data_IF_981933572712
#
_entry.id   IF_981933572712
#
_cell.length_a   1.000
_cell.length_b   1.000
_cell.length_c   1.000
_cell.angle_alpha   90.00
_cell.angle_beta   90.00
_cell.angle_gamma   90.00
#
_symmetry.space_group_name_H-M   'P 1'
#
loop_
_entity.id
_entity.type
_entity.pdbx_description
1 polymer ?
#
# COMPACT_ATOMS: atom_id res chain seq x y z
N UNK A 1 -15.37 -29.25 -5.19
CA UNK A 1 -14.74 -29.92 -5.36
C UNK A 1 -13.82 -28.29 -5.72
N UNK A 2 -12.41 -28.13 -4.95
CA UNK A 2 -11.65 -27.03 -4.65
C UNK A 2 -10.21 -26.87 -4.52
N UNK A 3 -9.08 -27.49 -5.60
CA UNK A 3 -7.64 -26.90 -5.35
C UNK A 3 -7.67 -25.62 -5.53
N UNK A 4 -6.62 -25.21 -4.99
CA UNK A 4 -6.26 -23.75 -5.01
C UNK A 4 -4.57 -24.13 -5.13
N UNK A 5 -4.24 -22.95 -5.45
CA UNK A 5 -2.24 -22.54 -5.67
C UNK A 5 -2.47 -21.76 -4.85
N UNK A 6 -1.51 -22.12 -3.34
CA UNK A 6 -1.75 -21.15 -2.31
C UNK A 6 -0.12 -21.04 -1.58
N UNK A 7 -0.08 -20.19 -0.42
CA UNK A 7 1.43 -20.11 -0.24
C UNK A 7 0.89 -20.21 1.47
N UNK A 8 1.37 -21.48 1.64
CA UNK A 8 2.18 -21.72 3.05
C UNK A 8 3.12 -20.45 3.92
N UNK A 9 2.71 -20.48 5.10
CA UNK A 9 3.69 -19.71 5.86
C UNK A 9 5.00 -20.95 6.88
N UNK A 10 6.01 -20.63 6.17
CA UNK A 10 7.11 -20.90 7.14
C UNK A 10 8.13 -19.80 7.32
N UNK A 11 9.25 -20.54 8.16
CA UNK A 11 10.44 -19.28 8.31
C UNK A 11 10.09 -19.41 10.10
N UNK A 12 10.92 -18.51 10.83
CA UNK A 12 11.00 -18.26 12.04
C UNK A 12 10.24 -16.91 12.22
N UNK A 13 10.00 -16.78 13.55
CA UNK A 13 10.00 -15.41 14.49
C UNK A 13 10.75 -14.33 13.78
N UNK A 14 10.16 -12.77 12.90
CA UNK A 14 10.62 -11.97 12.21
C UNK A 14 11.23 -12.47 10.87
N UNK A 15 11.10 -13.84 10.74
CA UNK A 15 11.84 -14.25 9.20
C UNK A 15 10.88 -15.23 8.19
N UNK A 16 9.74 -14.91 8.01
CA UNK A 16 8.99 -15.44 7.16
C UNK A 16 9.47 -15.67 5.34
N UNK A 17 9.31 -17.16 5.56
CA UNK A 17 9.51 -17.66 3.64
C UNK A 17 8.56 -18.68 3.83
N UNK A 18 8.07 -18.50 2.03
CA UNK A 18 6.58 -18.97 2.08
C UNK A 18 6.90 -20.27 1.05
N UNK A 19 6.20 -20.91 1.00
CA UNK A 19 6.08 -22.53 0.46
C UNK A 19 4.96 -22.09 -0.45
N UNK A 20 5.25 -22.28 -2.21
CA UNK A 20 3.79 -22.35 -2.81
C UNK A 20 3.70 -23.64 -3.17
N UNK A 21 2.39 -24.05 -2.64
CA UNK A 21 1.66 -25.14 -2.36
C UNK A 21 0.12 -25.55 -2.96
N UNK A 22 0.17 -26.65 -3.60
CA UNK A 22 -1.16 -26.87 -4.16
C UNK A 22 -1.52 -27.84 -3.18
N UNK A 23 -3.14 -27.18 -2.82
CA UNK A 23 -3.73 -28.24 -1.92
C UNK A 23 -5.56 -27.86 -1.89
N UNK A 24 -6.43 -28.34 -1.29
CA UNK A 24 -7.73 -28.45 -1.25
C UNK A 24 -8.34 -27.22 -0.15
N UNK A 25 -9.14 -26.34 -0.69
CA UNK A 25 -8.99 -24.66 -0.18
C UNK A 25 -9.62 -25.30 1.59
N UNK A 26 -10.20 -26.18 1.92
CA UNK A 26 -10.50 -26.73 3.04
C UNK A 26 -9.53 -27.06 4.35
N UNK A 27 -8.36 -27.71 3.66
CA UNK A 27 -7.44 -27.79 4.44
C UNK A 27 -6.66 -26.59 5.31
N UNK A 28 -5.64 -26.45 6.43
CA UNK A 28 -5.39 -25.46 7.33
C UNK A 28 -4.33 -25.16 6.45
N UNK A 29 -3.91 -23.42 6.76
CA UNK A 29 -3.21 -22.72 5.58
C UNK A 29 -1.78 -23.57 5.55
N UNK A 30 -1.05 -24.09 6.36
CA UNK A 30 0.17 -24.86 6.71
C UNK A 30 0.41 -26.41 7.00
N UNK A 31 -0.81 -27.06 6.80
CA UNK A 31 -0.98 -28.24 7.22
C UNK A 31 -0.92 -28.95 5.98
N UNK A 32 -1.70 -29.93 5.45
CA UNK A 32 -1.25 -30.85 4.68
C UNK A 32 -1.37 -30.65 3.34
N UNK A 33 -0.59 -30.66 2.18
CA UNK A 33 -0.82 -30.39 1.04
C UNK A 33 -0.75 -31.38 -0.17
N UNK A 34 -1.10 -31.26 -1.14
CA UNK A 34 -0.67 -32.03 -2.18
C UNK A 34 0.59 -32.72 -3.16
N UNK A 35 0.95 -31.37 -3.06
CA UNK A 35 1.93 -30.77 -3.75
C UNK A 35 2.76 -29.71 -3.58
N UNK A 36 4.27 -29.45 -3.73
CA UNK A 36 5.06 -28.33 -3.59
C UNK A 36 5.41 -27.62 -5.10
N UNK A 37 5.27 -26.83 -5.50
CA UNK A 37 5.05 -26.17 -6.88
C UNK A 37 6.15 -24.96 -7.08
N UNK A 38 6.38 -25.26 -5.43
CA UNK A 38 7.36 -23.77 -5.70
C UNK A 38 8.18 -23.12 -4.35
N UNK A 39 8.31 -21.88 -3.96
CA UNK A 39 8.78 -21.02 -2.82
C UNK A 39 8.45 -19.56 -3.55
N UNK A 40 8.78 -18.76 -1.77
CA UNK A 40 8.62 -17.05 -2.24
C UNK A 40 9.62 -17.16 -0.84
N UNK A 41 10.76 -16.20 -1.28
CA UNK A 41 11.02 -15.51 -0.09
C UNK A 41 10.93 -13.49 0.23
N UNK A 42 10.58 -13.02 0.97
CA UNK A 42 10.41 -11.71 0.62
C UNK A 42 11.54 -11.03 0.86
N UNK A 43 11.99 -11.51 1.83
CA UNK A 43 13.20 -10.82 2.24
C UNK A 43 14.77 -10.89 1.11
N UNK A 44 14.25 -11.14 0.21
CA UNK A 44 15.38 -11.05 -1.25
C UNK A 44 15.10 -9.92 -1.89
N UNK A 45 15.84 -9.19 -2.73
CA UNK A 45 15.04 -7.95 -3.76
C UNK A 45 14.43 -8.48 -4.39
N UNK A 46 13.67 -7.45 -5.23
CA UNK A 46 12.68 -7.73 -6.40
C UNK A 46 13.27 -8.39 -7.67
N UNK A 47 14.78 -8.34 -7.74
CA UNK A 47 15.74 -8.43 -8.89
C UNK A 47 15.92 -10.02 -8.75
N UNK A 48 16.34 -10.14 -7.30
CA UNK A 48 16.73 -11.92 -7.01
C UNK A 48 15.60 -12.62 -7.78
N UNK A 49 16.40 -13.72 -8.84
CA UNK A 49 15.68 -15.11 -9.18
C UNK A 49 15.03 -16.08 -8.29
N UNK A 50 16.59 -16.15 -6.85
CA UNK A 50 16.20 -16.76 -6.02
C UNK A 50 14.76 -16.47 -4.86
N UNK A 51 14.23 -15.24 -5.09
CA UNK A 51 13.03 -14.50 -4.63
C UNK A 51 12.10 -15.49 -5.00
N UNK A 52 11.88 -15.72 -5.93
CA UNK A 52 10.65 -17.05 -6.47
C UNK A 52 10.95 -17.87 -7.24
N UNK A 53 11.03 -19.01 -6.66
CA UNK A 53 11.54 -20.28 -7.41
C UNK A 53 10.05 -21.11 -7.63
N UNK A 54 9.89 -21.56 -9.12
CA UNK A 54 8.25 -21.99 -9.33
C UNK A 54 8.93 -23.08 -10.37
N UNK A 55 8.43 -24.44 -10.10
CA UNK A 55 8.32 -25.31 -11.12
C UNK A 55 7.06 -25.13 -12.03
N UNK A 56 7.70 -24.65 -13.41
CA UNK A 56 6.60 -23.73 -14.36
C UNK A 56 5.42 -25.66 -14.83
N UNK A 57 6.40 -26.72 -15.42
CA UNK A 57 5.24 -27.73 -15.70
C UNK A 57 4.43 -28.08 -14.70
N UNK A 58 4.74 -28.45 -13.68
CA UNK A 58 3.63 -28.99 -12.08
C UNK A 58 2.86 -27.74 -11.96
N UNK A 59 3.32 -26.01 -12.04
CA UNK A 59 2.24 -25.09 -12.15
C UNK A 59 1.07 -25.18 -12.89
N UNK A 60 1.84 -25.38 -14.58
CA UNK A 60 0.92 -25.98 -15.56
C UNK A 60 -0.22 -26.62 -15.53
N UNK A 61 0.52 -27.86 -15.27
CA UNK A 61 -0.52 -29.18 -15.31
C UNK A 61 -1.96 -28.84 -14.15
N UNK A 62 -1.34 -28.16 -12.95
CA UNK A 62 -2.30 -28.22 -11.82
C UNK A 62 -3.18 -26.78 -12.70
N UNK A 63 -2.34 -25.83 -13.31
CA UNK A 63 -3.96 -25.05 -13.91
C UNK A 63 -4.81 -25.55 -14.84
N UNK A 64 -4.17 -26.34 -15.58
CA UNK A 64 -4.94 -27.53 -16.68
C UNK A 64 -5.92 -28.31 -15.64
N UNK A 65 -5.75 -28.27 -14.78
CA UNK A 65 -6.42 -29.33 -13.67
C UNK A 65 -7.49 -28.72 -13.00
N UNK A 66 -7.72 -27.37 -13.32
CA UNK A 66 -8.13 -26.27 -12.92
C UNK A 66 -7.76 -25.18 -11.61
N UNK A 67 -6.74 -25.86 -10.91
CA UNK A 67 -6.73 -25.37 -9.55
C UNK A 67 -6.26 -23.93 -9.87
N UNK A 68 -7.25 -23.07 -8.60
CA UNK A 68 -7.46 -21.85 -8.76
C UNK A 68 -6.14 -20.94 -8.02
N UNK A 69 -5.48 -20.42 -8.66
CA UNK A 69 -4.02 -19.51 -7.59
C UNK A 69 -5.08 -18.19 -7.25
N UNK A 70 -4.39 -18.37 -5.99
CA UNK A 70 -4.48 -17.15 -4.77
C UNK A 70 -3.52 -15.64 -5.81
N UNK A 71 -4.18 -14.42 -5.25
CA UNK A 71 -3.77 -13.00 -5.82
C UNK A 71 -2.25 -12.92 -6.24
N UNK A 72 -1.50 -13.29 -4.61
CA UNK A 72 -0.13 -13.38 -4.87
C UNK A 72 0.60 -14.29 -6.04
N UNK A 73 -0.40 -15.37 -5.52
CA UNK A 73 0.99 -16.44 -6.47
C UNK A 73 0.44 -16.52 -8.31
N UNK A 74 -1.10 -15.83 -8.55
CA UNK A 74 -1.36 -15.10 -9.35
C UNK A 74 -0.30 -14.36 -10.59
N UNK A 75 0.13 -13.33 -9.50
CA UNK A 75 1.31 -12.37 -10.04
C UNK A 75 2.67 -13.43 -10.41
N UNK A 76 2.91 -14.58 -9.76
CA UNK A 76 3.90 -15.22 -10.35
C UNK A 76 4.25 -15.84 -11.44
N UNK A 77 2.73 -16.64 -11.37
CA UNK A 77 2.24 -17.23 -12.71
C UNK A 77 2.25 -16.39 -13.94
N UNK A 78 1.94 -14.93 -13.65
CA UNK A 78 2.18 -13.77 -14.29
C UNK A 78 3.21 -13.70 -15.31
N UNK A 79 4.24 -13.09 -14.42
CA UNK A 79 5.35 -13.09 -14.38
C UNK A 79 6.52 -14.34 -15.11
N UNK A 80 5.64 -15.35 -14.94
CA UNK A 80 6.30 -16.62 -15.80
C UNK A 80 5.61 -17.13 -17.02
N UNK A 81 4.64 -16.37 -17.53
CA UNK A 81 3.71 -16.38 -18.40
C UNK A 81 2.76 -17.38 -18.67
N UNK A 82 2.76 -18.37 -17.08
CA UNK A 82 1.48 -19.37 -17.57
C UNK A 82 0.43 -18.86 -17.17
N UNK A 83 0.02 -17.39 -16.28
CA UNK A 83 -1.66 -16.98 -16.71
C UNK A 83 -1.43 -15.42 -16.82
N UNK A 84 -2.26 -14.56 -17.80
CA UNK A 84 -2.02 -13.25 -17.35
C UNK A 84 -3.27 -12.68 -16.43
N UNK A 85 -2.78 -12.29 -15.26
CA UNK A 85 -3.37 -11.54 -14.40
C UNK A 85 -4.51 -10.07 -14.96
N UNK A 86 -5.92 -10.41 -14.59
CA UNK A 86 -5.91 -9.51 -15.13
C UNK A 86 -5.77 -8.16 -13.69
N UNK A 87 -6.29 -6.66 -14.41
CA UNK A 87 -5.95 -5.86 -13.25
C UNK A 87 -7.31 -5.52 -12.41
N UNK A 88 -7.03 -5.41 -11.29
CA UNK A 88 -8.26 -5.00 -10.28
C UNK A 88 -9.05 -3.45 -10.69
N UNK A 89 -9.79 -3.96 -11.09
CA UNK A 89 -10.73 -2.43 -11.29
C UNK A 89 -11.40 -2.51 -9.81
N UNK A 90 -11.37 -1.01 -9.63
CA UNK A 90 -12.55 -0.97 -8.42
C UNK A 90 -13.26 0.70 -9.03
N UNK A 91 -14.49 0.64 -9.73
CA UNK A 91 -14.96 1.50 -10.40
C UNK A 91 -15.45 2.15 -8.83
N UNK A 92 -15.33 2.39 -7.29
CA UNK A 92 -15.47 3.36 -6.91
C UNK A 92 -14.18 3.87 -6.31
N UNK A 93 -12.86 3.82 -6.95
CA UNK A 93 -12.07 3.99 -5.87
C UNK A 93 -11.65 5.45 -6.46
N UNK A 94 -11.82 6.57 -5.77
CA UNK A 94 -11.76 7.99 -6.16
C UNK A 94 -13.00 8.47 -6.84
N UNK A 95 -13.94 7.90 -5.92
CA UNK A 95 -15.62 8.82 -6.21
C UNK A 95 -15.11 9.69 -5.02
N UNK A 96 -15.48 10.92 -4.54
CA UNK A 96 -16.09 11.17 -3.08
C UNK A 96 -17.38 10.47 -2.65
N UNK A 97 -17.19 10.44 -1.39
CA UNK A 97 -18.31 9.77 -0.34
C UNK A 97 -19.76 10.94 -0.53
N UNK A 98 -20.49 10.43 -0.36
CA UNK A 98 -22.09 11.05 -0.35
C UNK A 98 -21.94 12.56 0.36
N UNK A 99 -21.22 12.19 1.73
CA UNK A 99 -21.16 13.48 2.38
C UNK A 99 -20.18 14.68 1.84
N UNK A 100 -19.72 14.20 0.70
CA UNK A 100 -18.84 15.30 -0.06
C UNK A 100 -19.16 15.60 -1.14
N UNK A 101 -20.48 14.93 -2.07
CA UNK A 101 -20.99 15.13 -3.26
C UNK A 101 -21.88 16.10 -2.48
N UNK A 102 -23.13 15.68 -1.47
CA UNK A 102 -24.09 16.33 -0.90
C UNK A 102 -23.56 18.21 -0.71
N UNK A 103 -22.39 18.10 0.31
CA UNK A 103 -21.65 19.57 0.32
C UNK A 103 -21.08 20.39 -1.28
N UNK A 104 -20.58 19.66 -2.09
CA UNK A 104 -20.79 20.24 -3.16
C UNK A 104 -21.67 20.79 -4.03
N UNK A 105 -22.80 19.58 -3.85
CA UNK A 105 -24.64 19.85 -4.08
C UNK A 105 -24.71 20.77 -3.74
N UNK A 106 -24.95 21.47 -2.44
CA UNK A 106 -25.60 22.20 -1.43
C UNK A 106 -25.09 23.55 -1.88
N UNK A 107 -23.29 23.48 -1.89
CA UNK A 107 -22.69 24.64 -2.51
C UNK A 107 -23.04 25.07 -3.82
N UNK A 108 -23.30 24.60 -4.77
CA UNK A 108 -23.67 24.68 -6.30
C UNK A 108 -25.03 25.51 -6.18
N UNK A 109 -25.99 24.32 -5.40
CA UNK A 109 -27.32 25.24 -5.65
C UNK A 109 -27.13 26.30 -4.60
N UNK A 110 -26.44 26.72 -3.94
CA UNK A 110 -26.73 27.98 -2.81
C UNK A 110 -25.80 29.16 -3.77
N UNK A 111 -24.63 28.93 -4.83
CA UNK A 111 -23.93 29.56 -5.67
C UNK A 111 -25.04 30.14 -6.55
N UNK A 112 -25.21 28.90 -7.31
CA UNK A 112 -26.21 29.20 -8.59
C UNK A 112 -28.51 30.19 -7.76
N UNK A 113 -28.64 29.72 -6.95
CA UNK A 113 -29.05 31.01 -6.10
C UNK A 113 -29.03 32.60 -5.78
N UNK A 114 -27.34 32.35 -5.55
CA UNK A 114 -27.15 33.40 -5.44
C UNK A 114 -26.72 34.50 -6.59
N UNK A 115 -26.15 33.60 -7.67
CA UNK A 115 -25.86 34.25 -9.22
C UNK A 115 -27.54 34.77 -10.11
N UNK A 116 -28.58 34.12 -9.53
CA UNK A 116 -29.85 34.30 -9.89
C UNK A 116 -30.15 35.45 -9.16
N UNK A 117 -30.48 35.64 -8.10
CA UNK A 117 -30.69 36.50 -7.04
C UNK A 117 -29.75 38.09 -7.72
N UNK A 118 -28.62 37.90 -7.63
CA UNK A 118 -27.62 39.15 -8.58
C UNK A 118 -28.17 39.56 -9.74
N UNK A 119 -28.27 38.58 -10.89
CA UNK A 119 -29.07 38.77 -11.95
C UNK A 119 -30.36 39.82 -11.93
N UNK A 120 -31.72 39.15 -11.04
CA UNK A 120 -32.27 39.66 -11.38
C UNK A 120 -32.43 41.29 -10.63
N UNK A 121 -31.66 41.22 -9.29
CA UNK A 121 -31.47 42.51 -8.80
C UNK A 121 -30.94 43.46 -10.15
N UNK A 122 -30.16 42.90 -10.81
CA UNK A 122 -29.27 43.80 -12.43
C UNK A 122 -30.40 43.86 -13.07
N UNK A 123 -31.24 43.21 -12.94
CA UNK A 123 -32.35 43.58 -14.33
C UNK A 123 -33.35 44.37 -13.86
N UNK A 124 -33.29 45.24 -12.67
CA UNK A 124 -34.54 46.12 -12.28
C UNK A 124 -33.86 47.28 -12.90
N UNK A 125 -34.99 48.29 -13.70
CA UNK A 125 -34.19 49.60 -14.30
C UNK A 125 -34.50 50.84 -13.25
N UNK A 126 -33.34 51.29 -13.30
CA UNK A 126 -32.91 52.78 -12.18
C UNK A 126 -34.20 53.76 -12.47
N UNK A 127 -34.76 54.11 -11.51
CA UNK A 127 -34.99 55.71 -11.28
C UNK A 127 -34.06 56.16 -11.08
N UNK A 128 -33.56 58.08 -11.51
CA UNK A 128 -32.90 58.86 -11.37
C UNK A 128 -33.45 59.92 -10.76
N UNK A 129 -32.62 59.97 -9.10
CA UNK A 129 -32.89 61.10 -8.33
C UNK A 129 -31.76 61.46 -7.99
N UNK A 130 -31.39 63.00 -7.71
CA UNK A 130 -29.81 63.24 -6.93
C UNK A 130 -29.21 63.53 -5.94
N UNK A 131 -28.10 63.34 -5.69
CA UNK A 131 -27.45 63.40 -4.62
C UNK A 131 -26.83 65.09 -4.44
N UNK A 132 -27.04 65.34 -2.80
CA UNK A 132 -26.07 66.15 -1.84
C UNK A 132 -25.59 65.39 -0.74
N UNK A 133 -24.08 64.82 0.07
CA UNK A 133 -23.54 66.11 0.13
C UNK A 133 -23.82 67.05 0.98
N UNK A 134 -22.94 67.02 2.28
CA UNK A 134 -21.80 67.01 3.06
C UNK A 134 -21.49 67.01 4.29
N UNK A 135 -19.95 67.10 4.59
CA UNK A 135 -19.60 67.24 6.27
C UNK A 135 -19.86 66.56 7.12
N UNK A 136 -19.41 65.90 8.55
CA UNK A 136 -17.57 66.68 8.55
C UNK A 136 -17.17 65.55 9.21
N UNK A 137 -15.51 65.81 9.57
CA UNK A 137 -14.89 65.79 10.40
C UNK A 137 -14.45 63.99 11.06
N UNK A 138 -13.64 63.36 10.73
CA UNK A 138 -12.57 62.80 11.40
C UNK A 138 -11.71 63.98 12.48
N UNK A 139 -10.37 63.22 13.18
CA UNK A 139 -9.58 61.94 13.55
C UNK A 139 -9.32 61.68 15.39
N UNK A 140 -8.13 60.92 15.10
CA UNK A 140 -7.25 60.79 16.49
C UNK A 140 -8.02 60.25 17.49
N UNK A 141 -6.69 59.28 18.03
CA UNK A 141 -5.62 59.37 18.31
C UNK A 141 -5.06 57.38 18.61
N UNK A 142 -3.71 57.42 17.86
CA UNK A 142 -2.55 56.94 19.01
C UNK A 142 -2.81 55.89 19.94
N UNK A 143 -1.89 54.38 19.44
CA UNK A 143 -0.80 53.68 19.70
C UNK A 143 -0.37 53.87 21.50
N UNK A 144 0.39 53.06 22.00
CA UNK A 144 1.00 51.58 21.51
C UNK A 144 1.07 50.64 22.36
N UNK A 145 1.74 49.14 22.63
CA UNK A 145 2.79 49.22 21.78
C UNK A 145 2.29 47.48 21.23
N UNK A 146 2.99 46.96 20.26
CA UNK A 146 4.78 46.45 20.25
C UNK A 146 5.20 45.27 21.62
N UNK A 147 6.03 43.96 21.00
CA UNK A 147 6.40 42.80 21.41
C UNK A 147 7.68 42.40 22.08
N UNK A 148 7.16 40.88 22.93
CA UNK A 148 8.04 40.10 23.03
C UNK A 148 7.37 38.63 23.13
N UNK A 149 8.47 37.35 22.91
CA UNK A 149 9.91 37.51 22.16
C UNK A 149 10.14 35.77 22.49
N UNK A 150 9.78 34.99 21.73
CA UNK A 150 11.12 33.85 22.06
C UNK A 150 10.32 32.55 23.48
N UNK A 151 11.31 31.00 22.86
CA UNK A 151 11.96 30.39 21.95
C UNK A 151 11.59 28.84 22.18
N UNK A 152 11.89 28.67 20.96
CA UNK A 152 12.61 27.02 21.05
C UNK A 152 13.97 27.17 19.69
N UNK A 153 14.86 26.02 20.34
CA UNK A 153 15.10 24.97 20.26
C UNK A 153 16.18 24.11 21.04
N UNK A 154 16.07 22.80 21.34
CA UNK A 154 17.54 21.58 20.87
C UNK A 154 16.61 20.66 20.86
N UNK A 155 17.28 19.63 20.40
CA UNK A 155 18.45 18.77 19.85
C UNK A 155 19.17 18.35 21.01
N UNK A 156 19.84 17.11 20.96
CA UNK A 156 20.06 16.49 20.23
C UNK A 156 19.25 15.02 20.11
N UNK A 157 19.49 14.00 19.66
CA UNK A 157 20.05 12.72 19.70
C UNK A 157 19.88 11.99 18.44
N UNK A 158 20.74 11.09 18.12
CA UNK A 158 20.82 9.99 16.97
C UNK A 158 21.68 9.01 17.17
N UNK A 159 21.47 7.71 17.22
CA UNK A 159 22.63 6.52 16.83
C UNK A 159 21.79 5.06 16.32
N UNK A 160 21.88 4.61 14.86
CA UNK A 160 22.75 3.92 14.59
C UNK A 160 24.03 3.48 14.14
N UNK A 161 24.97 2.28 14.01
CA UNK A 161 24.36 0.96 13.82
C UNK A 161 25.67 0.31 14.16
N UNK A 162 25.81 -0.62 13.54
CA UNK A 162 27.11 -1.85 13.63
C UNK A 162 28.13 -2.36 12.99
N UNK A 163 29.03 -3.39 12.11
CA UNK A 163 28.67 -4.86 12.83
C UNK A 163 30.44 -5.45 13.10
N UNK A 164 30.55 -6.58 13.05
CA UNK A 164 31.60 -7.21 12.86
C UNK A 164 33.21 -7.76 13.30
N UNK A 165 33.95 -8.59 13.06
CA UNK A 165 33.92 -9.99 12.55
C UNK A 165 34.65 -11.03 14.19
N UNK A 166 34.52 -12.24 13.16
CA UNK A 166 35.09 -13.57 13.78
C UNK A 166 36.14 -13.82 14.79
N UNK A 167 36.25 -14.93 15.15
CA UNK A 167 37.49 -16.03 15.59
C UNK A 167 36.91 -17.14 15.81
N UNK A 168 37.61 -18.69 15.33
CA UNK A 168 36.90 -19.75 15.45
C UNK A 168 37.16 -20.75 16.38
N UNK A 169 36.87 -21.71 16.94
CA UNK A 169 37.57 -23.14 17.01
C UNK A 169 36.60 -24.40 16.94
N UNK A 170 36.86 -25.75 16.30
CA UNK A 170 36.16 -26.82 16.58
C UNK A 170 35.10 -27.48 16.07
N UNK A 171 35.43 -28.38 14.84
CA UNK A 171 34.98 -29.12 14.30
C UNK A 171 35.67 -30.76 14.49
N UNK A 172 34.71 -31.94 15.17
CA UNK A 172 35.82 -32.84 14.85
C UNK A 172 35.11 -34.29 14.00
N UNK A 173 35.98 -34.70 13.25
CA UNK A 173 35.70 -35.59 12.10
C UNK A 173 36.35 -37.17 12.95
N UNK A 174 35.51 -38.03 13.22
CA UNK A 174 36.12 -39.59 13.57
C UNK A 174 35.86 -40.46 12.22
N UNK A 175 36.61 -41.71 12.26
CA UNK A 175 36.42 -43.11 11.30
C UNK A 175 36.87 -42.81 9.87
N UNK A 176 38.32 -43.13 10.78
CA UNK A 176 39.94 -43.43 9.48
C UNK A 176 39.00 -44.88 8.89
N UNK A 177 39.94 -45.34 7.80
CA UNK A 177 40.04 -46.29 6.68
C UNK A 177 40.22 -47.68 7.68
N UNK A 178 39.25 -48.74 6.19
CA UNK A 178 40.10 -49.68 5.66
C UNK A 178 41.10 -50.83 7.00
N UNK A 179 40.87 -51.93 7.30
CA UNK A 179 41.40 -53.05 7.31
C UNK A 179 41.16 -54.23 6.33
N UNK A 180 42.50 -54.20 5.83
CA UNK A 180 42.40 -54.95 4.62
C UNK A 180 43.13 -56.49 5.51
N UNK A 181 41.76 -57.36 5.27
CA UNK A 181 42.32 -59.09 4.86
C UNK A 181 41.64 -59.89 4.78
N UNK A 182 41.19 -60.50 3.19
CA UNK A 182 40.34 -61.06 2.66
C UNK A 182 40.32 -60.85 1.06
#
# INVERSE_FOLDING_TARGET
MAVAIRMSRGGSKKRPYYKIVVADVRAPRDGKFIERVGSYNPLLAKDDEKRVVLDTERAKHWLDQGAKPSDRVARFLDAAGLLKREARNNPNKGKPGEKATERVEEKAEKAAAAEEAAKEAAAAPAPVEEAPAEEAAAPEAAAEEAPAAEAAPAEEAKAEEKPAEEAKADEAPAADAEKAEG
#
